data_IF_446666721192
#
_entry.id   IF_446666721192
#
_cell.length_a   1.000
_cell.length_b   1.000
_cell.length_c   1.000
_cell.angle_alpha   90.00
_cell.angle_beta   90.00
_cell.angle_gamma   90.00
#
_symmetry.space_group_name_H-M   'P 1'
#
loop_
_entity.id
_entity.type
_entity.pdbx_description
1 polymer ?
#
# COMPACT_ATOMS: atom_id res chain seq x y z
N UNK A 1 -9.17 -7.58 12.07
CA UNK A 1 -9.50 -6.12 12.90
C UNK A 1 -8.16 -4.99 12.39
N UNK A 2 -8.61 -4.26 11.93
CA UNK A 2 -7.49 -3.49 11.05
C UNK A 2 -6.74 -2.87 12.68
N UNK A 3 -5.56 -2.90 12.91
CA UNK A 3 -5.25 -2.28 13.79
C UNK A 3 -5.46 -0.81 13.32
N UNK A 4 -5.78 -0.29 12.12
CA UNK A 4 -5.47 1.25 12.04
C UNK A 4 -7.00 1.18 11.74
N UNK A 5 -7.05 3.20 12.22
CA UNK A 5 -8.81 3.81 12.22
C UNK A 5 -9.17 3.72 10.84
N UNK A 6 -9.96 4.64 10.76
CA UNK A 6 -10.60 4.67 9.23
C UNK A 6 -9.79 6.23 8.63
N UNK A 7 -9.32 6.72 9.16
CA UNK A 7 -8.83 7.90 8.63
C UNK A 7 -7.28 7.17 8.55
N UNK A 8 -6.58 6.38 9.00
CA UNK A 8 -5.25 5.93 8.76
C UNK A 8 -5.60 5.11 7.47
N UNK A 9 -6.60 4.29 7.47
CA UNK A 9 -6.98 3.03 6.68
C UNK A 9 -7.00 4.46 5.20
N UNK A 10 -7.90 5.00 4.94
CA UNK A 10 -7.84 6.10 3.97
C UNK A 10 -6.50 7.14 3.08
N UNK A 11 -5.72 7.60 4.08
CA UNK A 11 -4.07 7.61 4.03
C UNK A 11 -3.19 6.59 3.23
N UNK A 12 -3.67 4.65 3.77
CA UNK A 12 -2.88 3.87 3.29
C UNK A 12 -3.46 4.02 1.59
N UNK A 13 -4.69 3.80 1.56
CA UNK A 13 -5.69 3.98 0.41
C UNK A 13 -4.96 4.78 -0.78
N UNK A 14 -5.03 5.63 -0.33
CA UNK A 14 -4.67 6.90 -0.86
C UNK A 14 -2.72 6.59 -1.40
N UNK A 15 -1.98 6.08 -0.94
CA UNK A 15 -1.12 5.84 -0.86
C UNK A 15 -0.68 4.57 -2.09
N UNK A 16 -1.57 3.48 -1.66
CA UNK A 16 -1.94 2.04 -2.82
C UNK A 16 -2.57 2.47 -3.93
N UNK A 17 -3.53 3.38 -3.98
CA UNK A 17 -3.94 3.89 -5.30
C UNK A 17 -3.14 4.64 -5.90
N UNK A 18 -2.45 5.59 -5.00
CA UNK A 18 -0.88 6.11 -6.22
C UNK A 18 0.17 4.79 -6.76
N UNK A 19 0.33 4.70 -5.93
CA UNK A 19 1.25 3.32 -6.29
C UNK A 19 1.10 2.16 -7.50
N UNK A 20 -0.24 1.60 -7.09
CA UNK A 20 -1.00 1.13 -8.52
C UNK A 20 -1.04 1.54 -9.69
N UNK A 21 -1.71 3.22 -9.72
CA UNK A 21 -1.30 3.68 -10.77
C UNK A 21 -0.13 3.85 -11.50
N UNK A 22 0.70 4.22 -11.30
CA UNK A 22 2.25 4.14 -11.81
C UNK A 22 2.96 2.96 -11.85
N UNK A 23 2.57 1.66 -11.56
CA UNK A 23 2.88 0.31 -11.07
C UNK A 23 3.02 -0.31 -12.84
N UNK A 24 2.23 0.32 -13.31
CA UNK A 24 2.01 -0.13 -14.84
C UNK A 24 3.22 0.50 -15.79
N UNK A 25 4.37 0.08 -15.54
CA UNK A 25 5.77 0.72 -15.98
C UNK A 25 7.02 0.57 -14.68
N UNK A 26 6.82 0.08 -13.20
CA UNK A 26 8.13 0.11 -12.55
C UNK A 26 8.66 -1.61 -12.17
N UNK A 27 9.50 -1.78 -12.06
CA UNK A 27 10.37 -2.67 -12.13
C UNK A 27 9.79 -3.18 -10.68
N UNK A 28 9.90 -4.48 -10.83
CA UNK A 28 9.45 -5.29 -9.10
C UNK A 28 10.43 -5.22 -8.13
N UNK A 29 9.71 -5.12 -6.94
CA UNK A 29 10.61 -4.12 -5.75
C UNK A 29 10.61 -3.04 -5.66
N UNK A 30 9.69 -2.12 -7.04
CA UNK A 30 9.94 -0.98 -6.22
C UNK A 30 8.95 -0.65 -5.82
N UNK A 31 7.86 -1.13 -5.90
CA UNK A 31 6.36 -1.13 -5.21
C UNK A 31 6.37 -0.74 -3.84
N UNK A 32 7.38 -1.53 -3.02
CA UNK A 32 7.73 -1.77 -1.81
C UNK A 32 8.16 -0.34 -1.49
N UNK A 33 8.97 0.10 -1.44
CA UNK A 33 10.03 1.96 -1.55
C UNK A 33 8.92 2.73 -1.87
N UNK A 34 8.44 2.55 -2.76
CA UNK A 34 7.22 3.61 -2.94
C UNK A 34 6.12 3.55 -1.55
N UNK A 35 5.68 2.30 -1.42
CA UNK A 35 4.63 2.58 -0.88
C UNK A 35 5.30 3.01 0.73
N UNK A 36 6.49 2.82 1.35
CA UNK A 36 7.12 2.93 2.05
C UNK A 36 7.57 5.01 2.48
N UNK A 37 8.01 5.46 1.51
CA UNK A 37 8.05 6.68 1.38
C UNK A 37 6.60 7.17 1.12
N UNK A 38 5.46 6.96 0.36
CA UNK A 38 4.08 7.39 0.54
C UNK A 38 3.68 7.26 1.90
N UNK A 39 3.96 6.08 3.08
CA UNK A 39 3.18 5.95 4.26
C UNK A 39 4.33 7.03 5.18
N UNK A 40 5.16 7.29 4.60
CA UNK A 40 6.51 8.03 5.70
C UNK A 40 5.62 9.47 5.52
N UNK A 41 5.08 10.27 4.16
CA UNK A 41 4.58 11.24 3.69
C UNK A 41 3.34 11.41 4.30
N UNK A 42 2.40 10.76 4.60
CA UNK A 42 1.14 10.79 5.33
C UNK A 42 1.14 10.64 7.24
N UNK A 43 2.66 10.49 7.41
CA UNK A 43 2.74 9.67 8.76
C UNK A 43 1.92 8.60 9.76
N UNK A 44 1.74 7.61 8.35
CA UNK A 44 0.77 6.64 8.99
C UNK A 44 2.34 5.45 9.51
N UNK A 45 2.23 4.84 10.89
CA UNK A 45 2.89 3.89 10.78
C UNK A 45 2.07 2.86 10.46
N UNK A 46 3.09 2.18 9.24
CA UNK A 46 2.32 0.54 8.95
C UNK A 46 3.48 -0.03 8.79
N UNK A 47 3.43 -1.04 9.72
CA UNK A 47 4.53 -2.68 9.64
C UNK A 47 4.97 -2.82 8.68
N UNK A 48 6.20 -3.14 8.48
CA UNK A 48 7.24 -3.74 7.16
C UNK A 48 6.79 -5.43 6.83
N UNK A 49 5.28 -6.22 7.88
CA UNK A 49 5.21 -7.28 7.26
C UNK A 49 3.64 -6.66 6.33
N UNK A 50 3.10 -5.61 6.62
CA UNK A 50 1.69 -4.65 6.38
C UNK A 50 2.15 -4.24 4.54
N UNK A 51 2.85 -3.59 4.85
CA UNK A 51 3.50 -2.91 3.77
C UNK A 51 4.02 -4.09 2.39
N UNK A 52 4.94 -5.40 3.13
CA UNK A 52 5.15 -6.34 2.12
C UNK A 52 3.55 -6.93 1.44
N UNK A 53 2.91 -7.12 2.66
CA UNK A 53 1.38 -7.96 1.94
C UNK A 53 0.86 -7.07 0.90
N UNK A 54 0.53 -5.90 0.88
CA UNK A 54 0.05 -4.36 -0.07
C UNK A 54 0.98 -4.24 -1.34
N UNK A 55 2.36 -4.79 -0.90
CA UNK A 55 3.24 -4.70 -2.26
C UNK A 55 2.88 -5.95 -2.84
N UNK A 56 3.19 -6.52 -2.51
CA UNK A 56 2.82 -8.39 -3.14
C UNK A 56 1.18 -8.44 -3.62
N UNK A 57 0.57 -7.92 -3.18
CA UNK A 57 -1.27 -7.63 -3.43
C UNK A 57 -1.01 -6.54 -4.63
N UNK A 58 -0.32 -5.53 -4.69
CA UNK A 58 -0.33 -4.79 -6.14
C UNK A 58 0.75 -5.54 -7.34
N UNK A 59 1.78 -6.16 -6.90
CA UNK A 59 2.10 -6.81 -8.20
C UNK A 59 1.67 -8.04 -8.59
N UNK A 60 0.90 -8.57 -7.53
CA UNK A 60 -0.24 -9.53 -8.15
C UNK A 60 -1.53 -9.51 -8.58
N UNK A 61 -1.67 -8.48 -8.55
CA UNK A 61 -2.83 -7.95 -8.71
C UNK A 61 -2.46 -6.74 -9.96
N UNK A 62 -2.93 -7.26 -10.87
CA UNK A 62 -3.33 -6.08 -11.82
C UNK A 62 -4.70 -5.27 -12.06
N UNK A 63 -4.93 -4.89 -10.79
CA UNK A 63 -5.60 -4.02 -10.49
C UNK A 63 -6.29 -3.08 -9.37
N UNK A 64 -7.43 -2.70 -8.78
CA UNK A 64 -7.08 -1.69 -7.75
C UNK A 64 -6.99 -2.68 -6.30
N UNK A 65 -6.56 -2.55 -5.43
CA UNK A 65 -6.35 -3.32 -4.45
C UNK A 65 -6.62 -2.60 -3.31
N UNK A 66 -7.75 -2.79 -2.38
CA UNK A 66 -8.20 -1.92 -1.25
C UNK A 66 -7.30 -3.08 -0.21
N UNK A 67 -6.99 -1.89 0.48
CA UNK A 67 -5.67 -1.73 1.58
C UNK A 67 -6.58 -2.45 2.94
N UNK A 68 -7.73 -2.17 3.00
CA UNK A 68 -8.42 -2.56 4.20
C UNK A 68 -8.87 -4.13 4.36
N UNK A 69 -9.20 -4.77 2.52
CA UNK A 69 -8.92 -6.61 2.61
C UNK A 69 -7.24 -6.61 2.45
N UNK A 70 -6.47 -6.40 2.08
CA UNK A 70 -5.02 -6.76 2.38
C UNK A 70 -4.81 -6.81 4.14
N UNK A 71 -5.07 -5.61 4.85
CA UNK A 71 -4.69 -5.61 6.02
C UNK A 71 -5.71 -6.43 7.04
N UNK A 72 -6.74 -7.39 6.60
CA UNK A 72 -8.25 -7.50 7.99
C UNK A 72 -8.04 -8.10 8.83
#
# INVERSE_FOLDING_TARGET
>A
MSAHSSEELEAIQAVVDRVTSWQDGATEGTVLEELGKGFAETGVEVSDEEKKKLADAIEDEHGAVQAADVLS
#
